data_IF_972784245053
#
_entry.id   IF_972784245053
#
_cell.length_a   1.000
_cell.length_b   1.000
_cell.length_c   1.000
_cell.angle_alpha   90.00
_cell.angle_beta   90.00
_cell.angle_gamma   90.00
#
_symmetry.space_group_name_H-M   'P 1'
#
loop_
_entity.id
_entity.type
_entity.pdbx_description
1 polymer ?
#
# COMPACT_ATOMS: atom_id res chain seq x y z
N UNK A 1 -89.46 -35.53 10.86
CA UNK A 1 -88.87 -35.68 12.01
C UNK A 1 -87.21 -36.21 11.40
N UNK A 2 -86.32 -35.39 11.06
CA UNK A 2 -84.61 -35.98 10.59
C UNK A 2 -83.84 -34.81 11.41
N UNK A 3 -83.15 -35.75 12.74
CA UNK A 3 -82.32 -35.10 13.01
C UNK A 3 -80.67 -35.65 12.84
N UNK A 4 -79.75 -34.59 12.18
CA UNK A 4 -78.34 -34.88 11.76
C UNK A 4 -77.79 -33.70 12.61
N UNK A 5 -77.23 -34.30 13.55
CA UNK A 5 -75.84 -33.76 14.57
C UNK A 5 -74.97 -33.18 13.75
N UNK A 6 -74.62 -32.04 13.57
CA UNK A 6 -73.32 -31.65 13.02
C UNK A 6 -71.91 -31.54 13.97
N UNK A 7 -70.94 -31.97 13.89
CA UNK A 7 -69.58 -32.03 14.49
C UNK A 7 -69.14 -30.48 14.98
N UNK A 8 -68.89 -30.05 15.28
CA UNK A 8 -67.87 -28.70 15.31
C UNK A 8 -66.44 -29.21 15.34
N UNK A 9 -65.91 -29.23 14.38
CA UNK A 9 -64.48 -29.73 14.31
C UNK A 9 -63.49 -27.87 14.63
N UNK A 10 -62.53 -27.71 16.04
CA UNK A 10 -62.13 -26.31 16.19
C UNK A 10 -60.97 -26.60 15.99
N UNK A 11 -60.03 -26.02 14.53
CA UNK A 11 -58.78 -26.50 14.25
C UNK A 11 -57.77 -24.95 14.51
N UNK A 12 -57.55 -25.45 15.60
CA UNK A 12 -56.48 -24.31 16.68
C UNK A 12 -55.55 -24.00 15.43
N UNK A 13 -54.92 -22.96 14.33
CA UNK A 13 -54.19 -22.41 13.67
C UNK A 13 -53.14 -21.97 14.93
N UNK A 14 -51.45 -22.56 15.01
CA UNK A 14 -50.40 -22.05 15.17
C UNK A 14 -49.58 -21.49 15.08
N UNK A 15 -50.06 -20.05 14.93
CA UNK A 15 -49.20 -19.20 14.26
C UNK A 15 -47.60 -18.65 14.83
N UNK A 16 -47.00 -19.51 13.92
CA UNK A 16 -44.95 -19.56 14.30
C UNK A 16 -44.89 -17.95 14.02
N UNK A 17 -44.31 -16.68 14.58
CA UNK A 17 -43.72 -15.50 14.63
C UNK A 17 -42.40 -16.16 13.83
N UNK A 18 -42.26 -15.83 12.38
CA UNK A 18 -40.95 -15.78 11.60
C UNK A 18 -40.46 -14.57 12.06
N UNK A 19 -39.04 -14.78 13.03
CA UNK A 19 -38.34 -13.63 13.19
C UNK A 19 -37.89 -13.50 11.94
N UNK A 20 -37.97 -12.47 11.47
CA UNK A 20 -36.82 -11.68 10.37
C UNK A 20 -36.17 -11.05 11.04
N UNK A 21 -34.94 -11.73 10.80
CA UNK A 21 -33.69 -10.69 10.67
C UNK A 21 -33.23 -9.67 10.13
N UNK A 22 -33.44 -8.64 10.80
CA UNK A 22 -33.04 -7.14 10.41
C UNK A 22 -31.48 -7.17 9.79
N UNK A 23 -31.61 -7.46 8.37
CA UNK A 23 -30.32 -7.16 7.72
C UNK A 23 -29.84 -5.79 8.24
N UNK A 24 -28.43 -6.18 8.87
CA UNK A 24 -27.14 -5.69 9.32
C UNK A 24 -27.18 -4.12 8.61
N UNK A 25 -27.34 -2.81 8.85
CA UNK A 25 -27.83 -1.76 7.80
C UNK A 25 -26.25 -1.83 7.03
N UNK A 26 -26.22 -2.24 5.87
CA UNK A 26 -25.09 -2.00 5.01
C UNK A 26 -24.28 -0.70 5.31
N UNK A 27 -22.56 -1.09 5.40
CA UNK A 27 -21.76 0.33 6.01
C UNK A 27 -22.03 1.13 5.19
N UNK A 28 -22.36 2.50 5.84
CA UNK A 28 -22.32 3.38 5.42
C UNK A 28 -20.94 3.54 4.25
N UNK A 29 -21.21 3.89 2.88
CA UNK A 29 -19.97 4.19 2.24
C UNK A 29 -18.78 5.39 2.91
N UNK A 30 -17.63 4.65 3.57
CA UNK A 30 -16.85 4.88 3.81
C UNK A 30 -16.05 6.40 3.44
N UNK A 31 -15.79 7.14 4.54
CA UNK A 31 -15.51 8.72 3.95
C UNK A 31 -14.22 8.83 2.60
N UNK A 32 -14.44 9.05 1.43
CA UNK A 32 -13.47 9.12 0.70
C UNK A 32 -12.33 9.72 1.50
N UNK A 33 -10.67 9.54 1.21
CA UNK A 33 -9.83 9.86 1.95
C UNK A 33 -9.75 11.36 1.48
N UNK A 34 -9.28 12.23 2.41
CA UNK A 34 -9.24 13.72 2.18
C UNK A 34 -8.22 13.89 1.10
N UNK A 35 -6.98 13.65 0.51
CA UNK A 35 -6.13 13.29 0.42
C UNK A 35 -5.76 11.59 -0.74
N UNK A 36 -5.55 12.10 -1.96
CA UNK A 36 -4.91 11.23 -2.72
C UNK A 36 -4.04 9.77 -1.30
N UNK A 37 -4.26 8.87 -1.68
CA UNK A 37 -3.22 7.58 -1.02
C UNK A 37 -1.64 7.88 -1.94
N UNK A 38 -0.49 8.32 -0.86
CA UNK A 38 1.01 8.06 -1.57
C UNK A 38 1.55 6.91 -1.10
N UNK A 39 2.53 5.98 -1.97
CA UNK A 39 3.06 4.79 -1.78
C UNK A 39 4.23 4.41 -2.16
N UNK A 40 5.31 4.43 -1.51
CA UNK A 40 6.55 4.85 -1.73
C UNK A 40 7.33 3.17 -1.52
N UNK A 41 8.16 2.98 -2.37
CA UNK A 41 9.19 1.44 -2.20
C UNK A 41 10.50 2.06 -2.38
N UNK A 42 11.46 1.27 -1.92
CA UNK A 42 12.71 1.24 -1.89
C UNK A 42 13.52 0.51 -2.63
N UNK A 43 14.33 0.78 -3.60
CA UNK A 43 15.28 -0.05 -4.51
C UNK A 43 16.97 0.51 -4.23
N UNK A 44 17.32 -0.78 -3.94
CA UNK A 44 18.89 -0.73 -3.31
C UNK A 44 19.73 -1.53 -4.88
N UNK A 45 20.62 -0.85 -5.17
CA UNK A 45 21.75 -1.53 -6.06
C UNK A 45 22.35 -2.83 -5.95
N UNK A 46 21.52 -3.82 -5.20
CA UNK A 46 22.15 -5.02 -4.76
C UNK A 46 21.72 -6.21 -6.13
N UNK A 47 22.61 -7.45 -6.30
CA UNK A 47 22.13 -8.33 -7.11
C UNK A 47 20.54 -9.54 -6.27
N UNK A 48 19.82 -9.80 -7.58
CA UNK A 48 18.88 -10.23 -6.94
C UNK A 48 18.85 -11.74 -6.87
N UNK A 49 20.35 -12.44 -6.74
CA UNK A 49 20.71 -13.64 -6.40
C UNK A 49 21.47 -13.62 -5.18
N UNK A 50 21.89 -12.38 -4.94
CA UNK A 50 22.82 -12.80 -3.22
C UNK A 50 21.76 -12.38 -2.09
N UNK A 51 20.49 -12.40 -1.70
CA UNK A 51 19.55 -12.42 -0.72
C UNK A 51 18.51 -13.72 -0.90
N UNK A 52 17.90 -14.03 0.29
CA UNK A 52 17.02 -15.12 0.53
C UNK A 52 15.86 -14.92 -0.55
N UNK A 53 15.00 -15.80 -0.68
CA UNK A 53 13.85 -15.92 -1.65
C UNK A 53 12.29 -15.50 -1.85
N UNK A 54 12.08 -14.51 -0.81
CA UNK A 54 11.72 -13.78 -0.57
C UNK A 54 11.48 -12.33 -0.54
N UNK A 55 11.88 -12.04 -2.08
CA UNK A 55 11.78 -10.35 -1.81
C UNK A 55 10.68 -9.50 -2.28
N UNK A 56 10.77 -8.50 -1.91
CA UNK A 56 9.40 -7.67 -2.72
C UNK A 56 9.76 -7.33 -4.41
N UNK A 57 8.21 -7.45 -4.87
CA UNK A 57 8.15 -7.53 -6.41
C UNK A 57 9.35 -6.42 -6.53
N UNK A 58 10.08 -5.85 -8.03
CA UNK A 58 10.35 -4.73 -8.78
C UNK A 58 9.16 -4.74 -10.01
N UNK A 59 8.01 -3.44 -9.97
CA UNK A 59 7.59 -3.45 -11.12
C UNK A 59 8.10 -2.97 -12.34
N UNK A 60 7.76 -3.83 -13.57
CA UNK A 60 8.20 -3.15 -14.60
C UNK A 60 8.51 -2.04 -15.60
N UNK A 61 7.88 -0.96 -15.16
CA UNK A 61 8.18 0.48 -15.30
C UNK A 61 9.12 0.55 -14.66
N UNK A 62 9.35 0.46 -13.46
CA UNK A 62 10.97 0.55 -12.40
C UNK A 62 11.60 -0.03 -12.78
N UNK A 63 11.97 -1.17 -13.39
CA UNK A 63 12.91 -2.16 -13.82
C UNK A 63 12.97 -1.19 -15.34
N UNK A 64 12.59 -1.26 -16.38
CA UNK A 64 12.74 -0.28 -17.47
C UNK A 64 13.11 1.08 -17.49
N UNK A 65 12.98 1.91 -16.01
CA UNK A 65 13.44 3.22 -16.05
C UNK A 65 14.78 2.94 -15.73
N UNK A 66 15.00 2.30 -14.52
CA UNK A 66 16.31 2.12 -13.80
C UNK A 66 17.47 1.24 -15.14
N UNK A 67 17.12 0.34 -15.99
CA UNK A 67 17.91 -0.14 -16.96
C UNK A 67 18.20 0.83 -18.03
N UNK A 68 17.30 2.29 -18.10
CA UNK A 68 17.38 3.30 -18.78
C UNK A 68 18.49 4.36 -18.17
N UNK A 69 18.73 3.89 -16.70
CA UNK A 69 19.75 4.70 -16.23
C UNK A 69 21.02 4.00 -16.12
N UNK A 70 20.87 3.12 -16.59
CA UNK A 70 22.30 2.41 -16.54
C UNK A 70 22.35 0.98 -15.06
N UNK A 71 21.29 1.61 -14.21
CA UNK A 71 21.43 0.65 -13.08
C UNK A 71 20.78 -1.21 -13.63
N UNK A 72 22.16 -1.84 -13.93
CA UNK A 72 21.67 -3.04 -14.15
C UNK A 72 21.14 -4.43 -13.28
N UNK A 73 21.81 -3.75 -11.66
CA UNK A 73 21.39 -4.87 -10.42
C UNK A 73 20.56 -4.02 -9.53
N UNK A 74 19.41 -4.60 -9.20
CA UNK A 74 18.76 -3.83 -8.43
C UNK A 74 17.83 -4.77 -7.48
N UNK A 75 17.01 -4.32 -6.44
CA UNK A 75 16.04 -5.14 -5.68
C UNK A 75 15.56 -4.46 -4.67
N UNK A 76 14.00 -4.72 -5.08
CA UNK A 76 13.21 -3.84 -3.75
C UNK A 76 13.72 -4.49 -2.33
N UNK A 77 13.62 -3.59 -1.36
CA UNK A 77 14.08 -3.77 0.11
C UNK A 77 12.68 -3.98 0.76
N UNK A 78 11.26 -3.29 0.24
CA UNK A 78 10.16 -2.99 0.63
C UNK A 78 9.54 -3.30 -0.31
N UNK A 79 8.41 -3.80 0.46
CA UNK A 79 6.65 -3.76 -0.21
C UNK A 79 6.19 -1.72 -0.56
N UNK A 80 5.19 -2.34 -1.59
CA UNK A 80 4.61 -0.76 -1.10
C UNK A 80 4.10 -0.31 0.27
N UNK A 81 4.85 0.70 0.84
CA UNK A 81 4.55 1.12 1.96
C UNK A 81 3.84 2.43 1.68
N UNK A 82 2.26 2.31 2.66
CA UNK A 82 1.38 3.53 2.51
C UNK A 82 2.41 4.69 3.28
N UNK A 83 2.02 6.08 3.00
CA UNK A 83 2.77 7.12 3.36
C UNK A 83 1.08 7.90 4.28
N UNK A 84 1.83 8.16 5.49
CA UNK A 84 1.05 9.36 6.83
C UNK A 84 0.29 10.65 5.74
N UNK A 85 -0.67 10.85 5.76
CA UNK A 85 -0.60 12.07 4.75
C UNK A 85 -0.69 13.40 5.86
N UNK A 86 -0.14 13.12 6.97
CA UNK A 86 0.11 14.35 7.86
C UNK A 86 1.39 15.02 7.63
N UNK A 87 1.80 16.34 7.36
CA UNK A 87 2.68 17.47 7.18
C UNK A 87 3.68 17.17 8.37
N UNK A 88 3.17 16.47 9.93
CA UNK A 88 3.63 16.43 11.09
C UNK A 88 4.14 14.99 11.56
N UNK A 89 4.11 14.02 10.51
CA UNK A 89 4.00 13.01 10.85
C UNK A 89 5.02 12.25 10.18
N UNK A 90 5.89 11.33 10.17
CA UNK A 90 6.80 10.73 9.87
C UNK A 90 6.63 9.40 9.50
N UNK A 91 6.57 8.86 8.21
CA UNK A 91 6.15 7.44 8.33
C UNK A 91 7.55 6.41 8.06
N UNK A 92 7.84 5.41 9.18
CA UNK A 92 8.82 4.06 8.93
C UNK A 92 8.58 3.41 8.04
N UNK A 93 9.86 3.80 6.61
CA UNK A 93 9.74 2.99 5.65
C UNK A 93 10.50 1.97 5.59
N UNK A 94 11.75 1.92 5.92
CA UNK A 94 12.18 1.03 6.38
C UNK A 94 13.30 0.68 7.36
N UNK A 95 13.32 -0.20 8.12
CA UNK A 95 14.32 -0.48 9.29
C UNK A 95 15.20 -0.41 9.12
N UNK A 96 16.18 -0.64 8.28
CA UNK A 96 17.42 -0.64 7.83
C UNK A 96 17.97 -1.89 7.73
N UNK A 97 19.21 -2.28 8.49
CA UNK A 97 19.62 -3.41 8.55
C UNK A 97 21.09 -4.00 7.52
N UNK A 98 20.79 -5.53 7.33
CA UNK A 98 22.60 -6.00 6.43
C UNK A 98 21.80 -6.11 5.27
N UNK A 99 22.18 -5.16 4.45
CA UNK A 99 22.05 -5.84 2.53
C UNK A 99 23.21 -6.27 2.17
N UNK A 100 23.02 -7.39 2.01
CA UNK A 100 24.94 -8.17 0.86
C UNK A 100 26.04 -7.81 3.02
N UNK A 101 27.06 -6.45 2.38
CA UNK A 101 27.93 -6.64 2.98
C UNK A 101 27.45 -5.55 4.08
N UNK A 102 26.61 -4.55 3.75
CA UNK A 102 26.76 -3.34 4.19
C UNK A 102 25.29 -2.81 4.99
N UNK A 103 25.46 -2.36 6.17
CA UNK A 103 24.69 -2.10 7.23
C UNK A 103 24.50 -0.90 6.58
N UNK A 104 22.82 -0.60 6.63
CA UNK A 104 22.06 0.32 6.32
C UNK A 104 21.01 0.74 7.51
N UNK A 105 21.36 2.45 7.68
CA UNK A 105 20.08 2.90 8.57
C UNK A 105 18.98 3.20 8.53
N UNK A 106 17.44 2.91 9.23
CA UNK A 106 16.18 2.80 8.83
C UNK A 106 16.23 4.48 8.33
N UNK A 107 15.19 3.93 7.19
CA UNK A 107 14.30 5.49 6.53
C UNK A 107 13.01 5.74 6.66
N UNK A 108 12.72 7.19 6.99
CA UNK A 108 11.92 7.98 7.30
C UNK A 108 11.40 8.52 6.27
N UNK A 109 9.91 8.25 5.92
CA UNK A 109 9.73 9.10 4.73
C UNK A 109 8.16 10.52 5.22
N UNK A 110 8.31 11.96 4.54
CA UNK A 110 7.23 12.59 4.91
C UNK A 110 6.78 13.44 3.69
N UNK A 111 5.81 14.04 3.74
CA UNK A 111 5.15 14.70 2.84
C UNK A 111 5.34 16.32 3.22
N UNK A 112 6.14 16.73 2.85
CA UNK A 112 6.35 18.51 3.54
C UNK A 112 5.69 19.29 2.90
N UNK A 113 5.28 19.09 1.44
CA UNK A 113 4.24 19.94 1.13
C UNK A 113 3.31 19.29 -0.29
N UNK A 114 1.88 20.09 -0.21
CA UNK A 114 0.58 19.20 -0.98
C UNK A 114 -0.20 20.30 -1.46
N UNK A 115 0.43 20.79 -2.49
CA UNK A 115 -0.26 22.37 -2.99
C UNK A 115 -0.68 21.91 -4.78
N UNK A 116 -1.85 23.13 -4.65
CA UNK A 116 -1.67 22.96 -6.08
C UNK A 116 -1.47 21.97 -7.22
N UNK A 117 -2.08 20.94 -6.55
CA UNK A 117 -2.20 19.66 -7.80
C UNK A 117 -0.61 19.24 -7.78
N UNK A 118 0.37 19.53 -6.68
CA UNK A 118 1.61 18.69 -6.77
C UNK A 118 1.77 18.27 -5.24
N UNK A 119 2.52 17.40 -5.44
CA UNK A 119 2.89 16.64 -4.00
C UNK A 119 4.96 16.94 -4.64
N UNK A 120 5.25 17.22 -2.66
CA UNK A 120 6.71 16.43 -2.90
C UNK A 120 6.51 15.75 -1.94
N UNK A 121 7.39 14.78 -1.53
CA UNK A 121 7.45 13.57 -0.94
C UNK A 121 9.02 13.71 -0.69
N UNK A 122 9.50 13.88 0.86
CA UNK A 122 10.69 13.42 1.00
C UNK A 122 11.14 11.97 2.26
N UNK A 123 12.16 11.64 1.50
CA UNK A 123 12.64 10.46 2.51
C UNK A 123 14.15 10.53 2.61
N UNK A 124 14.36 10.15 4.14
CA UNK A 124 15.94 10.19 5.00
C UNK A 124 16.31 8.93 5.11
N UNK A 125 17.46 9.23 5.52
CA UNK A 125 18.07 7.94 6.74
C UNK A 125 18.90 6.89 6.05
N UNK A 126 19.00 6.65 5.23
CA UNK A 126 20.02 5.46 4.25
C UNK A 126 21.34 5.11 4.66
N UNK A 127 21.75 6.31 5.42
CA UNK A 127 22.64 6.43 6.43
C UNK A 127 23.57 7.28 6.94
N UNK A 128 23.94 6.99 8.08
CA UNK A 128 24.54 7.94 9.17
C UNK A 128 24.27 9.75 8.50
N UNK A 129 25.36 9.92 7.41
CA UNK A 129 25.52 11.36 6.93
C UNK A 129 23.71 11.69 6.73
N UNK A 130 22.80 10.92 6.53
CA UNK A 130 21.36 12.01 5.99
C UNK A 130 21.12 11.77 4.35
N UNK A 131 21.59 10.65 3.90
CA UNK A 131 21.48 10.62 2.51
C UNK A 131 19.80 10.74 2.23
N UNK A 132 19.04 10.65 1.48
CA UNK A 132 17.98 11.52 1.20
C UNK A 132 17.65 11.47 -0.36
N UNK A 133 16.14 11.62 -0.33
CA UNK A 133 15.80 11.13 -1.85
C UNK A 133 14.48 12.84 -1.71
N UNK A 134 14.11 13.38 -2.87
CA UNK A 134 13.19 14.15 -3.09
C UNK A 134 12.68 14.19 -4.50
N UNK A 135 11.15 13.78 -4.32
CA UNK A 135 10.16 13.70 -5.55
C UNK A 135 9.18 14.39 -5.92
N UNK A 136 9.29 15.30 -6.67
CA UNK A 136 7.71 15.97 -7.17
C UNK A 136 7.05 15.31 -8.26
N UNK A 137 5.65 15.28 -7.84
CA UNK A 137 5.25 14.88 -8.97
C UNK A 137 3.47 15.17 -8.84
N UNK A 138 2.69 15.06 -9.71
CA UNK A 138 1.11 15.61 -9.81
C UNK A 138 1.04 14.82 -8.48
N UNK A 139 -0.10 15.37 -8.31
CA UNK A 139 -1.15 14.68 -6.75
C UNK A 139 -2.32 13.78 -7.72
N UNK A 140 -1.91 13.55 -8.43
CA UNK A 140 -3.06 12.37 -8.90
C UNK A 140 -3.04 10.88 -9.42
N UNK A 141 -4.09 10.35 -9.03
CA UNK A 141 -3.78 8.71 -8.99
C UNK A 141 -3.80 8.41 -10.34
N UNK A 142 -2.23 7.56 -10.71
CA UNK A 142 -1.65 6.73 -11.40
C UNK A 142 0.08 7.65 -11.75
N UNK A 143 -0.33 8.67 -11.19
CA UNK A 143 1.02 9.45 -10.66
C UNK A 143 2.10 8.79 -10.47
N UNK A 144 3.62 8.50 -11.34
CA UNK A 144 4.67 7.61 -10.56
C UNK A 144 5.65 8.38 -11.02
N UNK A 145 6.46 8.43 -10.05
CA UNK A 145 8.21 8.61 -10.54
C UNK A 145 8.96 8.18 -10.04
N UNK A 146 10.17 8.40 -10.28
CA UNK A 146 11.80 7.78 -9.69
C UNK A 146 12.66 8.27 -9.72
N UNK A 147 13.06 8.51 -8.04
CA UNK A 147 14.38 9.76 -8.14
C UNK A 147 15.82 8.67 -7.13
N UNK A 148 16.95 9.32 -7.67
CA UNK A 148 17.91 8.30 -7.00
C UNK A 148 17.90 8.95 -5.63
N UNK A 149 18.73 8.40 -4.59
CA UNK A 149 18.98 8.79 -3.85
C UNK A 149 20.00 10.04 -3.08
N UNK A 150 20.37 10.83 -3.09
CA UNK A 150 21.45 11.67 -3.05
C UNK A 150 22.22 11.31 -1.64
N UNK A 151 23.04 11.90 -2.22
CA UNK A 151 24.85 11.14 -1.52
C UNK A 151 24.72 9.59 -0.37
N UNK A 152 24.08 8.90 -1.23
CA UNK A 152 24.14 7.08 -1.29
C UNK A 152 24.73 6.82 -2.47
N UNK A 153 25.85 6.11 -2.95
CA UNK A 153 26.79 5.79 -3.86
C UNK A 153 27.40 4.84 -3.13
N UNK A 154 26.78 3.50 -3.92
CA UNK A 154 27.92 1.72 -3.62
C UNK A 154 28.71 1.65 -5.09
N UNK A 155 29.56 0.30 -5.01
CA UNK A 155 29.98 0.36 -5.88
C UNK A 155 29.52 -0.82 -7.08
N UNK A 156 28.45 -0.92 -6.42
CA UNK A 156 27.48 -1.36 -7.26
C UNK A 156 25.95 -0.59 -7.66
N UNK A 157 26.59 0.96 -7.63
CA UNK A 157 25.83 1.26 -8.19
C UNK A 157 24.69 2.96 -7.50
N UNK A 158 23.62 3.58 -7.75
CA UNK A 158 22.73 4.32 -6.70
C UNK A 158 21.86 3.41 -5.88
N UNK A 159 21.05 3.75 -5.10
CA UNK A 159 20.01 3.39 -4.65
C UNK A 159 18.81 4.86 -5.14
N UNK A 160 17.22 3.76 -5.05
CA UNK A 160 16.62 4.81 -5.98
C UNK A 160 15.28 4.85 -4.51
N UNK A 161 13.99 5.74 -4.97
CA UNK A 161 12.93 6.01 -4.54
C UNK A 161 11.98 5.66 -5.55
N UNK A 162 11.07 4.45 -5.90
CA UNK A 162 9.77 4.60 -6.85
C UNK A 162 8.63 5.65 -5.71
N UNK A 163 7.75 6.15 -6.56
CA UNK A 163 6.86 7.11 -5.63
C UNK A 163 5.26 6.70 -6.73
N UNK A 164 4.21 6.01 -6.30
CA UNK A 164 2.90 6.00 -6.53
C UNK A 164 2.13 6.54 -5.87
N UNK A 165 1.35 7.28 -6.70
CA UNK A 165 -0.21 8.06 -6.35
C UNK A 165 -1.23 7.04 -6.65
N UNK A 166 -2.15 6.73 -5.62
CA UNK A 166 -3.44 5.55 -5.60
C UNK A 166 -2.31 4.24 -5.70
N UNK A 167 -3.43 3.37 -5.38
CA UNK A 167 -3.49 2.04 -5.20
C UNK A 167 -2.39 1.43 -5.97
N UNK A 168 -1.21 0.66 -5.27
CA UNK A 168 -0.31 0.02 -5.85
C UNK A 168 -1.09 -1.47 -7.05
N UNK A 169 -0.75 -1.82 -8.10
CA UNK A 169 -0.97 -2.96 -8.95
C UNK A 169 -1.06 -4.01 -7.61
N UNK A 170 -2.23 -4.82 -7.54
CA UNK A 170 -2.16 -5.44 -6.18
C UNK A 170 -1.75 -6.76 -5.83
N UNK A 171 -2.12 -7.12 -5.20
CA UNK A 171 -2.05 -8.62 -4.77
C UNK A 171 -3.70 -8.62 -4.79
N UNK A 172 -4.71 -9.82 -5.17
CA UNK A 172 -6.17 -9.68 -5.02
C UNK A 172 -6.75 -9.33 -3.75
N UNK A 173 -7.77 -8.52 -3.66
CA UNK A 173 -8.57 -8.95 -2.24
C UNK A 173 -8.97 -10.31 -2.16
N UNK A 174 -8.30 -10.86 -0.87
CA UNK A 174 -8.91 -11.75 -0.11
C UNK A 174 -10.17 -11.90 -0.07
N UNK A 175 -10.95 -12.71 -1.32
CA UNK A 175 -12.39 -12.65 -1.05
C UNK A 175 -12.43 -13.48 0.11
N UNK A 176 -12.80 -12.68 1.24
CA UNK A 176 -13.57 -13.42 2.64
C UNK A 176 -14.39 -14.24 1.83
N UNK A 177 -14.17 -15.46 1.78
CA UNK A 177 -15.02 -16.42 1.75
C UNK A 177 -15.80 -17.01 3.06
N UNK A 178 -17.13 -17.69 2.56
CA UNK A 178 -17.86 -17.38 3.62
C UNK A 178 -17.55 -18.52 5.08
#
# INVERSE_FOLDING_TARGET
MTRHFLALIVSTLTLVPYAVEAQEPTPKNGAQPEFNQVYVKLIMPTDPAGLEKERPVVESWIAEDLKKRGQARFTAVTTWVLLDPSPLEATDVWDGGKLANTLHCPVGADIPDRATGRIKVHLSGWTPGGAFATVLLKDEPGSRAISAVDYYTSAEGMAYVAVLIGPPPGKPRRSDRP
#
